data_IF_623070109609
#
_entry.id   IF_623070109609
#
_cell.length_a   1.000
_cell.length_b   1.000
_cell.length_c   1.000
_cell.angle_alpha   90.00
_cell.angle_beta   90.00
_cell.angle_gamma   90.00
#
_symmetry.space_group_name_H-M   'P 1'
#
loop_
_entity.id
_entity.type
_entity.pdbx_description
1 polymer ?
#
# COMPACT_ATOMS: atom_id res chain seq x y z
N UNK A 1 13.36 17.98 -23.62
CA UNK A 1 12.66 17.62 -22.95
C UNK A 1 12.25 16.93 -22.62
N UNK A 2 12.16 18.36 -22.23
CA UNK A 2 11.82 17.15 -21.63
C UNK A 2 10.16 16.69 -21.84
N UNK A 3 10.44 15.45 -22.57
CA UNK A 3 9.70 14.74 -22.68
C UNK A 3 9.67 14.14 -21.27
N UNK A 4 10.96 14.02 -20.66
CA UNK A 4 11.28 12.93 -19.09
C UNK A 4 10.49 13.47 -18.12
N UNK A 5 10.20 14.92 -18.51
CA UNK A 5 9.49 15.36 -17.11
C UNK A 5 8.04 14.76 -16.82
N UNK A 6 7.61 14.50 -18.09
CA UNK A 6 5.89 14.58 -18.37
C UNK A 6 6.16 12.58 -17.83
N UNK A 7 7.26 11.96 -18.62
CA UNK A 7 7.38 10.54 -18.27
C UNK A 7 7.52 10.32 -16.66
N UNK A 8 8.14 11.19 -15.97
CA UNK A 8 8.31 10.87 -14.32
C UNK A 8 6.95 11.29 -13.90
N UNK A 9 6.30 12.36 -14.22
CA UNK A 9 5.02 12.40 -13.37
C UNK A 9 4.52 11.29 -13.36
N UNK A 10 4.46 10.67 -14.24
CA UNK A 10 3.47 9.09 -14.39
C UNK A 10 4.06 7.91 -13.96
N UNK A 11 5.33 8.13 -13.53
CA UNK A 11 6.07 6.96 -12.64
C UNK A 11 6.14 7.08 -11.84
N UNK A 12 5.95 5.75 -10.81
CA UNK A 12 6.50 6.10 -9.15
C UNK A 12 8.01 5.51 -9.09
N UNK A 13 8.22 6.79 -7.78
CA UNK A 13 9.49 6.45 -7.60
C UNK A 13 10.27 5.03 -7.21
N UNK A 14 11.28 5.11 -7.18
CA UNK A 14 11.78 3.38 -7.10
C UNK A 14 12.99 3.58 -5.70
N UNK A 15 11.68 2.77 -5.14
CA UNK A 15 13.01 2.13 -3.58
C UNK A 15 14.25 1.32 -3.67
N UNK A 16 14.79 2.00 -3.55
CA UNK A 16 16.46 1.04 -3.57
C UNK A 16 17.17 1.39 -2.84
N UNK A 17 17.92 0.71 -1.71
CA UNK A 17 18.99 0.67 -1.18
C UNK A 17 18.20 1.05 0.44
N UNK A 18 18.95 2.15 0.85
CA UNK A 18 18.31 2.85 2.06
C UNK A 18 17.43 3.69 2.11
N UNK A 19 17.38 4.17 0.94
CA UNK A 19 16.53 5.66 0.94
C UNK A 19 14.90 5.15 1.20
N UNK A 20 14.65 4.55 1.91
CA UNK A 20 12.69 4.62 2.38
C UNK A 20 12.20 5.65 2.90
N UNK A 21 12.80 6.61 3.60
CA UNK A 21 12.23 7.93 4.07
C UNK A 21 11.73 8.51 3.11
N UNK A 22 13.02 8.71 1.76
CA UNK A 22 12.59 9.46 0.68
C UNK A 22 11.70 9.33 -0.02
N UNK A 23 11.68 7.93 -0.02
CA UNK A 23 10.51 7.08 -1.29
C UNK A 23 9.19 7.05 -0.69
N UNK A 24 9.39 6.78 0.67
CA UNK A 24 7.88 6.47 0.92
C UNK A 24 6.99 8.13 0.95
N UNK A 25 7.33 9.33 1.01
CA UNK A 25 6.86 10.61 1.04
C UNK A 25 6.71 10.61 -0.54
N UNK A 26 7.43 10.45 -1.02
CA UNK A 26 7.32 10.68 -2.87
C UNK A 26 5.92 9.65 -3.38
N UNK A 27 6.18 8.06 -2.87
CA UNK A 27 5.01 7.67 -3.47
C UNK A 27 3.88 7.74 -2.57
N UNK A 28 3.92 8.47 -1.52
CA UNK A 28 2.94 8.99 -0.97
C UNK A 28 2.20 9.69 -2.03
N UNK A 29 3.22 11.03 -2.39
CA UNK A 29 2.68 12.60 -3.52
C UNK A 29 2.06 11.64 -4.63
N UNK A 30 3.26 10.59 -4.63
CA UNK A 30 2.56 9.82 -6.39
C UNK A 30 1.72 9.61 -6.39
N UNK A 31 0.76 8.59 -5.47
CA UNK A 31 -0.32 8.31 -5.54
C UNK A 31 -1.20 8.81 -4.99
N UNK A 32 -1.46 9.87 -4.16
CA UNK A 32 -2.36 10.84 -4.43
C UNK A 32 -2.44 11.80 -5.64
N UNK A 33 -1.52 11.74 -6.40
CA UNK A 33 -1.64 12.82 -7.55
C UNK A 33 -2.62 11.75 -8.30
N UNK A 34 -2.82 10.23 -8.46
CA UNK A 34 -3.24 9.98 -9.63
C UNK A 34 -5.05 9.81 -9.12
N UNK A 35 -5.38 9.71 -7.74
CA UNK A 35 -6.96 9.76 -7.54
C UNK A 35 -6.22 9.75 -5.75
N UNK A 36 -7.72 10.25 -5.19
CA UNK A 36 -7.56 10.58 -3.61
C UNK A 36 -7.49 9.14 -2.96
N UNK A 37 -8.58 8.37 -3.84
CA UNK A 37 -9.27 7.06 -3.79
C UNK A 37 -7.51 5.91 -3.28
N UNK A 38 -6.70 6.22 -4.37
CA UNK A 38 -5.98 5.64 -4.63
C UNK A 38 -4.91 5.77 -3.13
N UNK A 39 -4.61 6.87 -2.75
CA UNK A 39 -4.15 6.72 -1.10
C UNK A 39 -4.80 6.17 -0.49
N UNK A 40 -6.27 6.17 -0.46
CA UNK A 40 -6.80 5.79 0.73
C UNK A 40 -7.12 4.22 0.78
N UNK A 41 -6.78 4.07 0.00
CA UNK A 41 -6.84 2.04 -0.26
C UNK A 41 -5.49 1.88 0.16
N UNK A 42 -4.34 2.53 0.39
CA UNK A 42 -3.35 2.22 0.99
C UNK A 42 -3.16 2.89 2.43
N UNK A 43 -3.95 3.94 2.61
CA UNK A 43 -3.87 4.17 4.36
C UNK A 43 -4.99 3.51 5.36
N UNK A 44 -6.19 3.08 4.11
CA UNK A 44 -7.08 2.47 5.38
C UNK A 44 -7.47 0.85 4.98
N UNK A 45 -7.46 0.67 3.55
CA UNK A 45 -6.77 -0.60 3.28
C UNK A 45 -8.23 -1.66 2.36
N UNK A 46 -8.62 -2.09 1.95
CA UNK A 46 -9.15 -2.49 1.29
C UNK A 46 -9.50 -3.98 1.58
N UNK A 47 -11.09 -4.37 1.44
CA UNK A 47 -11.30 -5.59 2.14
C UNK A 47 -12.79 -6.12 1.15
N UNK A 48 -12.64 -7.25 0.84
CA UNK A 48 -13.45 -7.86 -0.02
C UNK A 48 -14.88 -7.61 0.69
N UNK A 49 -15.56 -7.05 -0.51
CA UNK A 49 -17.51 -7.02 0.16
C UNK A 49 -17.96 -8.83 0.51
N UNK A 50 -18.25 -8.47 1.32
CA UNK A 50 -19.13 -9.66 2.20
C UNK A 50 -20.46 -9.32 2.16
N UNK A 51 -20.81 -10.65 2.54
CA UNK A 51 -22.55 -10.63 2.92
C UNK A 51 -23.31 -11.66 3.77
N UNK A 52 -23.94 -11.34 4.76
CA UNK A 52 -24.32 -12.46 5.78
C UNK A 52 -25.79 -12.91 5.79
N UNK A 53 -26.18 -14.06 5.75
CA UNK A 53 -27.28 -14.68 5.60
C UNK A 53 -28.38 -14.82 7.01
N UNK A 54 -29.14 -15.31 6.54
CA UNK A 54 -30.32 -15.08 7.92
C UNK A 54 -29.67 -15.19 9.48
N UNK A 55 -28.80 -16.25 9.70
CA UNK A 55 -28.37 -16.95 10.56
C UNK A 55 -26.60 -16.46 10.82
N UNK A 56 -26.79 -14.78 9.91
CA UNK A 56 -25.45 -14.57 10.57
C UNK A 56 -23.95 -15.04 9.99
N UNK A 57 -24.15 -15.97 8.92
CA UNK A 57 -22.95 -16.57 8.26
C UNK A 57 -22.50 -15.83 7.38
N UNK A 58 -21.15 -15.20 7.58
CA UNK A 58 -20.62 -14.46 6.57
C UNK A 58 -19.71 -15.03 5.23
N UNK A 59 -20.07 -14.65 4.17
CA UNK A 59 -19.51 -14.87 3.26
C UNK A 59 -19.03 -13.78 2.36
N UNK A 60 -18.02 -14.23 1.25
CA UNK A 60 -17.93 -13.27 -0.13
C UNK A 60 -18.98 -13.14 -0.71
N UNK A 61 -19.14 -11.39 -0.69
CA UNK A 61 -20.17 -11.05 -1.65
C UNK A 61 -19.66 -11.57 -3.04
N UNK A 62 -20.44 -12.56 -3.87
CA UNK A 62 -20.34 -12.32 -5.03
C UNK A 62 -20.32 -11.35 -6.43
N UNK A 63 -19.40 -11.22 -7.41
CA UNK A 63 -18.87 -10.06 -7.98
C UNK A 63 -19.99 -9.52 -9.03
N UNK A 64 -20.79 -10.20 -9.18
CA UNK A 64 -22.14 -9.54 -9.86
C UNK A 64 -23.02 -8.70 -9.27
N UNK A 65 -22.56 -8.91 -7.84
CA UNK A 65 -23.36 -8.38 -6.81
C UNK A 65 -22.88 -7.03 -6.50
N UNK A 66 -21.82 -6.81 -6.78
CA UNK A 66 -21.33 -5.19 -6.25
C UNK A 66 -21.76 -4.36 -7.10
N UNK A 67 -21.55 -3.40 -5.69
CA UNK A 67 -21.87 -1.78 -6.06
C UNK A 67 -20.79 -0.82 -7.11
N UNK A 68 -21.52 -0.13 -7.33
CA UNK A 68 -20.10 1.01 -7.81
C UNK A 68 -18.99 1.19 -7.37
N UNK A 69 -19.68 1.27 -5.70
CA UNK A 69 -18.60 1.58 -4.79
C UNK A 69 -17.86 0.76 -4.83
N UNK A 70 -18.28 -0.51 -4.15
CA UNK A 70 -17.49 -1.89 -4.13
C UNK A 70 -16.25 -1.95 -5.47
N UNK A 71 -16.91 -1.38 -6.60
CA UNK A 71 -16.30 -1.84 -7.55
C UNK A 71 -14.75 -0.65 -7.68
N UNK A 72 -15.21 0.28 -7.37
CA UNK A 72 -14.22 1.52 -7.34
C UNK A 72 -13.46 1.52 -6.37
N UNK A 73 -13.53 0.90 -5.10
CA UNK A 73 -12.37 0.80 -4.11
C UNK A 73 -11.77 -0.17 -4.46
N UNK A 74 -11.68 -1.46 -5.32
CA UNK A 74 -11.35 -2.54 -5.52
C UNK A 74 -10.17 -1.52 -6.90
N UNK A 75 -10.62 -1.29 -7.42
CA UNK A 75 -9.78 -0.65 -8.69
C UNK A 75 -8.66 0.12 -7.79
N UNK A 76 -9.40 1.16 -7.39
CA UNK A 76 -8.39 2.09 -6.27
C UNK A 76 -7.16 1.03 -5.82
N UNK A 77 -7.54 -0.61 -4.78
CA UNK A 77 -6.63 -0.85 -4.32
C UNK A 77 -5.57 -1.33 -5.98
N UNK A 78 -6.33 -2.20 -6.65
CA UNK A 78 -5.41 -2.43 -7.26
C UNK A 78 -4.16 -1.52 -8.16
N UNK A 79 -4.99 -0.08 -8.41
CA UNK A 79 -4.02 0.73 -8.75
C UNK A 79 -2.71 1.30 -8.00
N UNK A 80 -3.27 1.12 -6.29
CA UNK A 80 -2.06 1.35 -5.51
C UNK A 80 -1.35 0.22 -5.47
N UNK A 81 -1.73 -0.81 -5.71
CA UNK A 81 -0.39 -2.06 -5.55
C UNK A 81 0.18 -2.50 -6.74
N UNK A 82 -0.11 -1.70 -8.25
CA UNK A 82 0.33 -1.67 -9.29
C UNK A 82 1.63 -0.72 -9.06
N UNK A 83 1.10 0.35 -8.49
CA UNK A 83 2.17 1.52 -8.10
C UNK A 83 3.68 0.80 -7.19
N UNK A 84 3.04 0.43 -6.00
CA UNK A 84 3.82 0.04 -5.08
C UNK A 84 4.87 -1.03 -5.89
N UNK A 85 4.37 -1.96 -7.03
CA UNK A 85 4.83 -3.01 -7.12
C UNK A 85 6.06 -2.45 -8.06
N UNK A 86 5.87 -1.53 -8.68
CA UNK A 86 6.60 -0.91 -9.95
C UNK A 86 7.81 0.15 -9.39
N UNK A 87 7.22 0.93 -8.04
CA UNK A 87 8.16 1.08 -7.50
C UNK A 87 9.44 0.79 -6.02
N UNK A 88 9.12 -0.59 -6.70
CA UNK A 88 10.52 -1.15 -5.52
C UNK A 88 11.19 -1.89 -6.26
N UNK A 89 12.77 -2.38 -6.02
CA UNK A 89 13.51 -3.27 -6.20
C UNK A 89 13.12 -4.38 -6.30
N UNK A 90 14.05 -5.30 -6.55
CA UNK A 90 13.72 -6.80 -6.79
C UNK A 90 13.53 -7.62 -5.27
N UNK A 91 14.37 -6.77 -4.63
CA UNK A 91 14.61 -7.43 -3.06
C UNK A 91 13.39 -7.01 -2.20
N UNK A 92 12.60 -5.77 -2.44
CA UNK A 92 11.14 -5.31 -1.75
C UNK A 92 10.30 -6.29 -2.03
N UNK A 93 11.15 -6.18 -3.80
CA UNK A 93 8.93 -6.81 -4.43
C UNK A 93 9.14 -8.00 -3.78
N UNK A 94 10.18 -9.05 -3.61
CA UNK A 94 9.79 -10.35 -3.17
C UNK A 94 9.09 -10.32 -2.07
N UNK A 95 9.36 -8.97 -1.19
CA UNK A 95 8.75 -9.07 0.25
C UNK A 95 7.04 -9.05 -0.01
N UNK A 96 6.47 -8.05 -0.99
CA UNK A 96 5.61 -8.26 -0.69
C UNK A 96 4.86 -8.62 -2.11
N UNK A 97 5.26 -9.16 -2.88
CA UNK A 97 4.66 -9.87 -3.99
C UNK A 97 3.26 -11.08 -4.06
N UNK A 98 3.08 -11.48 -2.53
CA UNK A 98 1.89 -12.12 -2.52
C UNK A 98 0.53 -11.46 -1.91
N UNK A 99 0.89 -10.26 -1.57
CA UNK A 99 0.33 -9.29 -1.21
C UNK A 99 -0.97 -9.01 -2.16
N UNK A 100 -2.29 -8.89 -1.46
CA UNK A 100 -4.01 -8.51 -2.63
C UNK A 100 -3.97 -6.75 -1.98
N UNK A 101 -3.87 -6.86 -1.07
CA UNK A 101 -4.01 -5.53 -0.39
C UNK A 101 -3.13 -4.05 -0.37
N UNK A 102 -2.96 -3.15 -0.93
CA UNK A 102 -1.83 -2.13 -0.92
C UNK A 102 -1.63 -1.84 0.64
N UNK A 103 -2.53 -1.51 1.51
CA UNK A 103 -2.20 -1.22 3.10
C UNK A 103 -1.24 -2.49 3.77
N UNK A 104 -1.45 -3.61 3.04
CA UNK A 104 -0.71 -4.69 3.61
C UNK A 104 0.64 -4.61 3.13
N UNK A 105 0.95 -4.44 1.80
CA UNK A 105 2.14 -3.68 1.48
C UNK A 105 3.26 -2.67 1.44
N UNK A 106 2.13 -1.72 1.72
CA UNK A 106 2.62 -0.64 2.26
C UNK A 106 3.15 -0.85 3.77
N UNK A 107 2.25 -1.28 4.85
CA UNK A 107 2.70 -1.72 6.09
C UNK A 107 3.99 -2.53 6.42
N UNK A 108 4.30 -3.68 5.35
CA UNK A 108 5.41 -4.85 5.07
C UNK A 108 6.70 -4.22 5.15
N UNK A 109 6.90 -3.19 3.91
CA UNK A 109 8.05 -2.20 3.30
C UNK A 109 8.13 -1.21 5.07
N UNK A 110 6.96 -0.91 5.39
CA UNK A 110 7.18 0.35 6.57
C UNK A 110 8.28 -0.43 7.63
N UNK A 111 7.54 -1.74 7.95
CA UNK A 111 7.97 -2.48 8.66
C UNK A 111 9.52 -3.26 8.93
N UNK A 112 10.00 -3.47 7.61
CA UNK A 112 11.24 -3.66 6.58
C UNK A 112 12.26 -2.49 6.88
N UNK A 113 11.99 -1.60 6.85
CA UNK A 113 12.85 -0.81 6.70
C UNK A 113 13.13 0.10 7.72
N UNK A 114 11.64 0.33 9.03
CA UNK A 114 11.95 1.46 9.99
C UNK A 114 11.87 0.65 11.44
N UNK A 115 11.20 -0.89 11.30
CA UNK A 115 10.95 -1.22 12.48
C UNK A 115 11.80 -1.49 13.56
N UNK A 116 12.99 -2.32 12.89
CA UNK A 116 14.12 -2.63 13.64
C UNK A 116 14.74 -1.11 14.62
N UNK A 117 14.63 0.17 13.83
CA UNK A 117 15.23 0.85 14.44
C UNK A 117 14.31 1.82 15.24
N UNK A 118 13.34 1.20 14.73
CA UNK A 118 12.02 1.83 16.31
C UNK A 118 12.26 1.29 18.06
N UNK A 119 12.29 -0.15 17.50
CA UNK A 119 12.55 -1.07 18.36
C UNK A 119 13.84 -0.58 19.26
N UNK A 120 14.83 -0.72 18.83
CA UNK A 120 15.99 0.13 18.90
C UNK A 120 16.11 1.41 20.58
N UNK A 121 15.04 2.27 19.61
CA UNK A 121 14.68 3.41 20.51
C UNK A 121 14.32 3.17 21.53
N UNK A 122 13.11 2.57 21.16
CA UNK A 122 12.17 2.32 22.29
C UNK A 122 13.10 1.46 23.53
N UNK A 123 13.31 0.73 23.43
CA UNK A 123 14.30 -0.33 24.08
C UNK A 123 14.62 0.36 25.10
N UNK A 124 15.24 1.04 24.72
CA UNK A 124 15.29 1.95 26.15
C UNK A 124 14.76 2.98 26.37
N UNK A 125 13.56 2.16 25.95
CA UNK A 125 12.83 2.26 25.59
C UNK A 125 12.52 1.57 25.33
N UNK A 126 12.08 1.22 25.58
CA UNK A 126 11.91 1.27 24.84
C UNK A 126 10.70 0.37 24.49
N UNK A 127 10.81 0.06 24.94
CA UNK A 127 10.50 -0.08 24.28
C UNK A 127 9.67 0.28 24.20
N UNK A 128 9.78 -0.63 24.00
CA UNK A 128 9.14 0.17 23.55
C UNK A 128 8.12 0.08 23.10
N UNK A 129 8.20 -0.04 23.96
CA UNK A 129 8.27 0.13 23.38
C UNK A 129 7.29 -0.23 23.43
N UNK A 130 7.43 0.43 23.87
CA UNK A 130 6.55 0.14 23.94
C UNK A 130 6.84 -0.30 24.25
N UNK A 131 7.03 -0.61 24.48
CA UNK A 131 7.23 0.17 24.27
C UNK A 131 6.84 -0.22 24.49
#
# INVERSE_FOLDING_TARGET
MDLREGHNITRPPLLEGNKYGYWRVRMKAFLKSQDESVWEAVEQGWTHPVTADKEGNVSLLAKDKWTEIHKSAEAANSKAMNAIFSGVDGKNFKMISTCEVAKKAWDILRTAHEGLTKVKISGMETVTSKI
#
